data_IF_421983511548
#
_entry.id   IF_421983511548
#
_cell.length_a   1.000
_cell.length_b   1.000
_cell.length_c   1.000
_cell.angle_alpha   90.00
_cell.angle_beta   90.00
_cell.angle_gamma   90.00
#
_symmetry.space_group_name_H-M   'P 1'
#
loop_
_entity.id
_entity.type
_entity.pdbx_description
1 polymer ?
#
# COMPACT_ATOMS: atom_id res chain seq x y z
N UNK A 1 2.50 4.21 4.86
CA UNK A 1 3.68 4.42 6.01
C UNK A 1 4.54 3.58 6.31
N UNK A 2 5.37 3.59 6.48
CA UNK A 2 6.48 2.43 7.56
C UNK A 2 7.64 3.15 8.21
N UNK A 3 7.64 2.66 9.36
CA UNK A 3 8.41 3.02 10.30
C UNK A 3 9.63 2.07 10.17
N UNK A 4 11.18 2.93 10.46
CA UNK A 4 12.37 2.35 10.17
C UNK A 4 12.67 2.69 11.64
N UNK A 5 13.70 1.45 11.95
CA UNK A 5 14.94 1.44 13.25
C UNK A 5 16.53 2.22 12.61
N UNK A 6 16.99 2.66 13.22
CA UNK A 6 18.35 2.98 12.75
C UNK A 6 19.37 1.85 12.33
N UNK A 7 19.75 2.34 10.97
CA UNK A 7 21.01 1.18 10.53
C UNK A 7 21.54 1.73 9.58
N UNK A 8 22.26 1.17 8.32
CA UNK A 8 22.42 1.81 7.30
C UNK A 8 21.62 2.19 6.42
N UNK A 9 22.08 2.82 5.09
CA UNK A 9 20.97 3.16 3.89
C UNK A 9 20.37 1.99 2.93
N UNK A 10 19.14 1.91 2.88
CA UNK A 10 18.99 0.56 2.23
C UNK A 10 17.66 1.19 1.51
N UNK A 11 17.49 0.31 0.09
CA UNK A 11 16.36 0.67 -1.15
C UNK A 11 15.70 -0.28 -0.47
N UNK A 12 14.26 -0.68 -0.73
CA UNK A 12 13.08 -1.34 -0.73
C UNK A 12 12.12 -1.16 -1.48
N UNK A 13 11.81 -1.96 -2.11
CA UNK A 13 10.64 -1.88 -3.55
C UNK A 13 9.08 -2.68 -2.62
N UNK A 14 7.96 -1.42 -2.48
CA UNK A 14 7.29 -1.51 -2.00
C UNK A 14 6.12 -1.79 -3.35
N UNK A 15 4.79 -2.97 -3.11
CA UNK A 15 4.01 -3.50 -4.05
C UNK A 15 2.15 -3.51 -3.60
N UNK A 16 1.80 -2.75 -4.61
CA UNK A 16 0.50 -2.42 -3.98
C UNK A 16 0.09 -3.65 -4.45
N UNK A 17 -1.06 -4.56 -4.25
CA UNK A 17 -2.08 -5.66 -4.80
C UNK A 17 -3.52 -5.25 -4.32
N UNK A 18 -4.02 -5.85 -4.94
CA UNK A 18 -5.43 -5.33 -5.23
C UNK A 18 -6.22 -6.79 -4.66
N UNK A 19 -7.79 -7.04 -4.18
CA UNK A 19 -8.30 -7.91 -4.03
C UNK A 19 -8.35 -8.91 -4.57
N UNK A 20 -8.20 -9.22 -5.73
CA UNK A 20 -8.05 -10.02 -7.42
C UNK A 20 -6.47 -10.52 -7.81
N UNK A 21 -5.58 -10.07 -6.60
CA UNK A 21 -4.34 -10.12 -7.48
C UNK A 21 -3.60 -9.27 -8.02
N UNK A 22 -4.26 -8.53 -8.48
CA UNK A 22 -3.27 -7.34 -9.66
C UNK A 22 -2.70 -6.37 -8.52
N UNK A 23 -1.30 -6.13 -9.50
CA UNK A 23 -0.85 -5.09 -8.95
C UNK A 23 -0.54 -3.97 -9.67
N UNK A 24 -1.13 -2.90 -8.50
CA UNK A 24 -1.33 -1.48 -8.48
C UNK A 24 -0.55 -0.73 -8.92
N UNK A 25 0.74 -0.27 -8.19
CA UNK A 25 2.06 0.49 -7.92
C UNK A 25 3.17 -0.75 -7.41
N UNK A 26 3.69 -0.14 -8.33
CA UNK A 26 5.55 -0.64 -7.53
C UNK A 26 6.27 0.54 -7.61
N UNK A 27 6.94 0.57 -6.45
CA UNK A 27 7.73 1.61 -6.69
C UNK A 27 8.85 0.90 -5.63
N UNK A 28 10.17 1.96 -5.71
CA UNK A 28 11.43 1.82 -5.06
C UNK A 28 11.61 2.88 -4.10
N UNK A 29 12.07 2.89 -2.40
CA UNK A 29 11.98 3.95 -1.69
C UNK A 29 13.50 4.03 -1.13
N UNK A 30 14.43 4.66 -0.90
CA UNK A 30 15.63 4.77 -0.31
C UNK A 30 15.18 5.47 1.32
N UNK A 31 15.74 4.43 2.10
CA UNK A 31 15.63 4.51 3.64
C UNK A 31 16.71 4.67 4.27
N UNK A 32 17.11 6.79 4.32
CA UNK A 32 18.38 6.99 4.89
C UNK A 32 18.34 6.32 6.38
N UNK A 33 19.66 6.31 6.57
CA UNK A 33 20.19 5.79 8.06
C UNK A 33 19.29 7.04 9.21
N UNK A 34 19.12 7.87 9.02
CA UNK A 34 18.34 9.14 9.73
C UNK A 34 16.98 9.09 9.95
N UNK A 35 16.39 8.13 8.31
CA UNK A 35 15.02 8.01 8.57
C UNK A 35 14.16 7.43 9.67
N UNK A 36 13.00 8.02 9.95
CA UNK A 36 12.63 6.85 11.33
C UNK A 36 11.31 6.55 10.47
N UNK A 37 10.57 7.44 9.67
CA UNK A 37 9.54 7.20 8.71
C UNK A 37 9.48 7.84 7.34
N UNK A 38 9.01 7.09 6.40
CA UNK A 38 9.08 7.21 5.56
C UNK A 38 7.09 6.86 4.63
N UNK A 39 7.12 7.79 3.81
CA UNK A 39 5.29 7.69 3.51
C UNK A 39 5.33 8.30 2.11
N UNK A 40 4.45 7.39 1.45
CA UNK A 40 4.10 7.82 -0.39
C UNK A 40 2.53 7.30 -0.40
N UNK A 41 2.02 8.36 -1.34
CA UNK A 41 0.39 8.28 -1.74
C UNK A 41 0.98 7.79 -3.04
N UNK A 42 0.35 6.46 -3.75
CA UNK A 42 0.60 5.94 -5.16
C UNK A 42 -0.78 6.76 -5.84
N UNK A 43 -0.28 7.98 -7.02
CA UNK A 43 -1.53 7.90 -7.66
C UNK A 43 -2.28 6.97 -8.66
N UNK A 44 -3.24 6.48 -7.69
CA UNK A 44 -4.12 5.05 -8.32
C UNK A 44 -5.04 5.53 -9.02
N UNK A 45 -5.62 5.28 -9.94
CA UNK A 45 -6.45 5.25 -10.60
C UNK A 45 -8.21 5.31 -9.28
N UNK A 46 -9.14 6.20 -9.61
CA UNK A 46 -10.16 5.89 -8.75
C UNK A 46 -11.47 5.09 -9.72
N UNK A 47 -12.29 4.44 -9.14
CA UNK A 47 -12.42 4.07 -7.68
C UNK A 47 -11.18 2.70 -7.64
N UNK A 48 -10.76 2.67 -6.55
CA UNK A 48 -10.91 1.58 -5.78
C UNK A 48 -11.53 0.48 -5.47
N UNK A 49 -11.51 -0.87 -6.10
CA UNK A 49 -11.51 -1.85 -5.80
C UNK A 49 -12.27 -2.36 -4.72
N UNK A 50 -13.14 -2.14 -3.93
CA UNK A 50 -13.78 -2.84 -2.70
C UNK A 50 -12.87 -4.15 -2.38
N UNK A 51 -12.41 -4.60 -1.30
CA UNK A 51 -11.65 -6.11 -0.82
C UNK A 51 -10.89 -5.19 0.07
N UNK A 52 -10.22 -6.87 0.32
CA UNK A 52 -8.65 -6.68 1.24
C UNK A 52 -7.77 -6.25 0.17
N UNK A 53 -6.78 -5.20 0.42
CA UNK A 53 -5.74 -4.76 -0.29
C UNK A 53 -4.36 -5.19 0.42
N UNK A 54 -3.71 -5.87 -0.18
CA UNK A 54 -2.10 -6.22 0.36
C UNK A 54 -1.10 -4.90 0.02
N UNK A 55 -0.36 -4.87 1.03
CA UNK A 55 0.93 -3.82 0.57
C UNK A 55 2.07 -4.80 0.88
N UNK A 56 3.04 -5.42 -0.28
CA UNK A 56 4.01 -5.75 0.65
C UNK A 56 5.34 -5.11 0.40
N UNK A 57 6.47 -5.22 1.42
CA UNK A 57 7.63 -4.61 1.29
C UNK A 57 8.87 -6.38 1.29
N UNK A 58 9.75 -5.45 0.01
CA UNK A 58 10.75 -6.66 -0.87
C UNK A 58 11.90 -5.77 -0.44
N UNK A 59 12.91 -6.22 -0.34
CA UNK A 59 14.42 -6.28 -0.74
C UNK A 59 15.11 -7.13 -1.28
N UNK A 60 15.86 -6.53 -2.75
CA UNK A 60 16.43 -7.52 -3.30
C UNK A 60 15.37 -8.69 -4.00
N UNK A 61 13.83 -8.79 -4.26
CA UNK A 61 13.05 -9.93 -4.52
C UNK A 61 12.69 -10.83 -3.34
N UNK A 62 13.39 -10.32 -1.92
CA UNK A 62 13.02 -11.42 -0.63
C UNK A 62 11.97 -10.30 -0.20
N UNK A 63 11.07 -11.25 0.51
CA UNK A 63 9.50 -10.55 0.88
C UNK A 63 10.70 -10.16 2.20
N UNK A 64 9.92 -9.26 3.10
CA UNK A 64 10.58 -8.55 4.38
C UNK A 64 9.34 -8.32 5.09
N UNK A 65 8.27 -7.73 4.46
CA UNK A 65 6.83 -7.56 5.23
C UNK A 65 5.74 -7.29 4.58
N UNK A 66 4.52 -7.57 5.08
CA UNK A 66 3.27 -7.41 4.83
C UNK A 66 2.45 -6.73 5.71
N UNK A 67 1.50 -5.68 4.95
CA UNK A 67 0.15 -5.54 5.99
C UNK A 67 -0.94 -5.63 5.23
N UNK A 68 -2.36 -5.27 5.24
CA UNK A 68 -3.55 -5.46 4.67
C UNK A 68 -4.95 -4.36 5.03
N UNK A 69 -4.98 -3.92 3.92
CA UNK A 69 -6.00 -2.74 4.31
C UNK A 69 -7.53 -3.03 3.77
N UNK A 70 -9.09 -2.33 4.06
CA UNK A 70 -9.89 -2.63 3.64
C UNK A 70 -10.29 -1.64 2.70
N UNK A 71 -11.04 -1.67 1.50
CA UNK A 71 -11.47 -0.93 0.73
C UNK A 71 -12.94 -1.30 0.73
N UNK A 72 -14.04 -0.43 2.03
CA UNK A 72 -15.28 -1.03 2.12
C UNK A 72 -15.92 -0.67 0.72
N UNK A 73 -17.02 -1.54 0.30
CA UNK A 73 -18.15 -0.99 -0.98
C UNK A 73 -18.73 -0.18 0.14
N UNK A 74 -19.48 1.10 -0.55
CA UNK A 74 -20.10 2.02 0.31
C UNK A 74 -21.95 1.43 0.08
N UNK A 75 -22.42 1.51 1.07
CA UNK A 75 -23.87 0.78 0.72
C UNK A 75 -25.38 2.22 1.05
N UNK A 76 -24.52 3.01 1.27
CA UNK A 76 -24.99 4.88 1.02
C UNK A 76 -24.50 5.68 0.36
N UNK A 77 -25.56 6.45 -0.63
CA UNK A 77 -24.80 7.73 -1.30
C UNK A 77 -25.55 8.83 -0.92
N UNK A 78 -25.35 9.81 -0.72
CA UNK A 78 -25.91 11.03 -0.24
C UNK A 78 -27.13 11.12 1.02
N UNK A 79 -26.74 9.86 1.93
CA UNK A 79 -27.51 9.16 3.15
C UNK A 79 -28.44 8.71 2.49
N UNK A 80 -28.94 7.96 1.30
CA UNK A 80 -29.60 7.02 0.37
C UNK A 80 -29.15 6.12 0.35
N UNK A 81 -30.01 4.98 0.69
CA UNK A 81 -29.65 3.57 0.34
C UNK A 81 -29.12 3.37 -1.19
N UNK A 82 -27.78 2.93 -1.54
CA UNK A 82 -27.21 2.54 -3.21
C UNK A 82 -28.15 1.51 -3.92
N UNK A 83 -28.95 2.02 -4.78
CA UNK A 83 -29.73 1.66 -5.96
C UNK A 83 -28.99 0.96 -6.91
N UNK A 84 -29.08 -0.60 -7.31
CA UNK A 84 -28.14 -1.41 -8.03
C UNK A 84 -28.78 -0.69 -9.65
#
# INVERSE_FOLDING_TARGET
>A
MQKWAKGPNVTVTVIWVDPVNVIAATYDILIESSAEFTHYKPPLNLPLRPGVWTIKILHHWVPVAETKFLVSPLTFLNKQAIRQ
#
